data_IF_793318713277
#
_entry.id   IF_793318713277
#
_cell.length_a   1.000
_cell.length_b   1.000
_cell.length_c   1.000
_cell.angle_alpha   90.00
_cell.angle_beta   90.00
_cell.angle_gamma   90.00
#
_symmetry.space_group_name_H-M   'P 1'
#
loop_
_entity.id
_entity.type
_entity.pdbx_description
1 polymer ?
#
# COMPACT_ATOMS: atom_id res chain seq x y z
N UNK A 1 -9.02 18.67 -38.33
CA UNK A 1 -9.91 17.61 -37.01
C UNK A 1 -8.96 16.97 -36.05
N UNK A 2 -8.81 16.82 -34.76
CA UNK A 2 -9.46 17.62 -33.62
C UNK A 2 -8.62 17.88 -33.00
N UNK A 3 -8.46 19.44 -32.44
CA UNK A 3 -8.22 19.86 -31.18
C UNK A 3 -8.88 19.09 -29.92
N UNK A 4 -9.01 17.92 -29.64
CA UNK A 4 -9.63 17.68 -28.20
C UNK A 4 -8.80 18.26 -27.02
N UNK A 5 -9.59 18.79 -26.68
CA UNK A 5 -9.40 20.03 -25.42
C UNK A 5 -8.60 18.99 -23.84
N UNK A 6 -7.24 20.10 -23.82
CA UNK A 6 -7.12 19.74 -22.34
C UNK A 6 -7.43 19.45 -21.00
N UNK A 7 -8.42 20.73 -21.30
CA UNK A 7 -10.05 20.70 -19.92
C UNK A 7 -10.43 19.76 -19.81
N UNK A 8 -10.47 18.93 -20.43
CA UNK A 8 -11.50 17.87 -19.88
C UNK A 8 -10.59 16.67 -18.63
N UNK A 9 -9.76 17.20 -18.40
CA UNK A 9 -8.74 16.38 -17.18
C UNK A 9 -8.56 16.71 -15.88
N UNK A 10 -9.29 18.18 -15.94
CA UNK A 10 -8.94 18.77 -13.95
C UNK A 10 -10.31 18.30 -13.60
N UNK A 11 -11.48 18.11 -14.25
CA UNK A 11 -12.65 18.06 -13.57
C UNK A 11 -12.80 16.77 -13.37
N UNK A 12 -12.49 15.61 -13.98
CA UNK A 12 -12.65 14.52 -13.83
C UNK A 12 -11.50 14.08 -12.34
N UNK A 13 -10.74 14.81 -11.88
CA UNK A 13 -9.96 14.34 -10.98
C UNK A 13 -10.90 15.03 -9.81
N UNK A 14 -11.17 16.26 -10.19
CA UNK A 14 -11.96 16.55 -9.08
C UNK A 14 -12.92 15.67 -8.58
N UNK A 15 -13.76 14.98 -9.47
CA UNK A 15 -14.93 14.57 -8.94
C UNK A 15 -14.61 13.19 -8.35
N UNK A 16 -13.39 12.11 -8.88
CA UNK A 16 -12.81 11.16 -7.84
C UNK A 16 -12.45 11.82 -6.74
N UNK A 17 -11.83 12.54 -6.51
CA UNK A 17 -11.35 13.68 -5.69
C UNK A 17 -12.49 13.40 -4.02
N UNK A 18 -14.01 14.07 -4.68
CA UNK A 18 -14.85 14.21 -4.06
C UNK A 18 -15.14 12.70 -3.27
N UNK A 19 -15.96 11.99 -4.43
CA UNK A 19 -15.95 10.76 -4.28
C UNK A 19 -15.21 10.06 -3.16
N UNK A 20 -14.16 10.23 -3.46
CA UNK A 20 -12.86 9.58 -2.90
C UNK A 20 -12.92 10.34 -0.99
N UNK A 21 -13.46 11.05 -1.01
CA UNK A 21 -13.51 12.08 0.34
C UNK A 21 -14.41 11.65 1.06
N UNK A 22 -15.31 11.35 0.41
CA UNK A 22 -16.92 10.93 0.75
C UNK A 22 -17.05 9.62 1.52
N UNK A 23 -16.10 8.82 1.26
CA UNK A 23 -16.40 7.32 0.81
C UNK A 23 -15.47 6.81 1.34
N UNK A 24 -14.01 7.35 1.03
CA UNK A 24 -12.81 6.17 1.85
C UNK A 24 -12.07 7.11 2.53
N UNK A 25 -11.96 8.04 2.55
CA UNK A 25 -11.37 9.05 3.58
C UNK A 25 -11.53 9.01 5.15
N UNK A 26 -13.16 8.93 5.24
CA UNK A 26 -12.97 8.51 6.65
C UNK A 26 -13.04 6.45 7.34
N UNK A 27 -12.62 6.54 6.21
CA UNK A 27 -11.86 4.94 6.59
C UNK A 27 -10.70 4.47 6.48
N UNK A 28 -9.70 5.84 6.67
CA UNK A 28 -8.46 5.64 6.69
C UNK A 28 -7.89 5.55 8.26
N UNK A 29 -8.57 5.87 9.09
CA UNK A 29 -8.54 5.74 10.97
C UNK A 29 -9.08 4.46 10.85
N UNK A 30 -9.65 3.44 10.31
CA UNK A 30 -9.95 2.31 11.03
C UNK A 30 -9.23 0.89 10.78
N UNK A 31 -8.91 0.46 11.36
CA UNK A 31 -7.58 -0.40 11.54
C UNK A 31 -7.69 -1.78 10.64
N UNK A 32 -7.32 -2.10 9.59
CA UNK A 32 -7.55 -2.84 8.05
C UNK A 32 -8.27 -3.97 8.20
N UNK A 33 -8.34 -4.56 10.01
CA UNK A 33 -9.13 -5.80 9.90
C UNK A 33 -10.54 -5.27 9.68
N UNK A 34 -10.69 -4.39 10.65
CA UNK A 34 -12.61 -3.90 10.76
C UNK A 34 -12.88 -3.70 9.48
N UNK A 35 -12.20 -2.88 8.33
CA UNK A 35 -12.14 -2.68 7.10
C UNK A 35 -12.93 -4.14 6.10
N UNK A 36 -11.72 -4.76 6.29
CA UNK A 36 -12.15 -6.52 5.67
C UNK A 36 -13.80 -6.52 6.33
N UNK A 37 -13.88 -6.88 7.37
CA UNK A 37 -15.05 -7.21 8.00
C UNK A 37 -16.22 -6.53 7.00
N UNK A 38 -16.22 -5.32 7.04
CA UNK A 38 -17.37 -5.01 6.41
C UNK A 38 -17.52 -5.01 4.96
N UNK A 39 -16.22 -4.66 4.48
CA UNK A 39 -16.77 -5.87 2.87
C UNK A 39 -17.14 -6.97 2.64
N UNK A 40 -17.40 -7.97 3.92
CA UNK A 40 -17.56 -9.15 3.65
C UNK A 40 -18.79 -9.13 3.67
N UNK A 41 -19.95 -8.13 2.80
CA UNK A 41 -20.89 -7.86 2.95
C UNK A 41 -21.15 -9.35 1.92
N UNK A 42 -21.97 -10.26 2.25
CA UNK A 42 -23.27 -11.18 2.43
C UNK A 42 -23.10 -11.30 0.63
N UNK A 43 -22.29 -12.66 0.18
CA UNK A 43 -22.25 -13.47 -1.03
C UNK A 43 -21.68 -13.04 -2.46
N UNK A 44 -21.05 -11.85 -2.37
CA UNK A 44 -20.25 -11.49 -3.69
C UNK A 44 -18.78 -11.58 -3.46
N UNK A 45 -18.31 -12.64 -4.09
CA UNK A 45 -16.75 -12.88 -4.50
C UNK A 45 -16.31 -11.78 -4.84
N UNK A 46 -17.01 -10.96 -6.18
CA UNK A 46 -15.99 -9.85 -6.96
C UNK A 46 -17.52 -9.27 -6.77
N UNK A 47 -16.94 -7.73 -6.40
CA UNK A 47 -17.95 -6.44 -6.46
C UNK A 47 -17.31 -5.34 -7.21
N UNK A 48 -18.11 -5.01 -8.19
CA UNK A 48 -17.66 -3.78 -8.77
C UNK A 48 -17.82 -2.57 -7.91
N UNK A 49 -16.95 -2.04 -7.92
CA UNK A 49 -17.04 -0.59 -7.19
C UNK A 49 -17.20 0.43 -8.24
N UNK A 50 -17.13 0.56 -9.30
CA UNK A 50 -16.85 1.67 -10.72
C UNK A 50 -16.99 1.05 -11.81
N UNK A 51 -17.46 1.66 -12.80
CA UNK A 51 -17.29 1.19 -14.38
C UNK A 51 -16.64 0.33 -14.66
N UNK A 52 -15.13 0.51 -14.39
CA UNK A 52 -13.87 0.08 -14.37
C UNK A 52 -12.78 -0.09 -13.30
N UNK A 53 -13.60 -0.75 -12.34
CA UNK A 53 -12.99 -1.24 -11.48
C UNK A 53 -13.97 -2.08 -10.24
N UNK A 54 -13.16 -3.29 -10.51
CA UNK A 54 -13.25 -4.64 -9.44
C UNK A 54 -12.83 -4.97 -8.30
N UNK A 55 -13.72 -4.82 -7.20
CA UNK A 55 -12.75 -5.47 -5.90
C UNK A 55 -13.29 -7.23 -6.34
N UNK A 56 -11.87 -7.86 -5.83
CA UNK A 56 -12.22 -9.39 -5.51
C UNK A 56 -12.03 -9.82 -3.96
N UNK A 57 -12.54 -10.29 -3.71
CA UNK A 57 -12.99 -11.17 -1.85
C UNK A 57 -12.17 -12.00 -1.89
N UNK A 58 -12.27 -13.02 -3.32
CA UNK A 58 -11.66 -14.65 -3.18
C UNK A 58 -10.55 -14.74 -3.27
N UNK A 59 -9.60 -15.63 -2.49
CA UNK A 59 -8.48 -16.03 -2.05
C UNK A 59 -7.79 -16.07 -2.88
N UNK A 60 -8.71 -17.11 -4.09
CA UNK A 60 -7.58 -17.53 -5.25
C UNK A 60 -7.44 -16.15 -6.00
N UNK A 61 -8.15 -15.79 -6.17
CA UNK A 61 -8.11 -14.01 -7.45
C UNK A 61 -6.32 -13.42 -6.50
N UNK A 62 -6.70 -13.49 -4.98
CA UNK A 62 -5.33 -13.00 -4.38
C UNK A 62 -4.10 -13.43 -4.88
N UNK A 63 -4.04 -14.84 -4.99
CA UNK A 63 -2.64 -15.66 -5.84
C UNK A 63 -3.27 -15.41 -7.30
N UNK A 64 -3.57 -14.97 -8.12
CA UNK A 64 -3.69 -14.80 -9.25
C UNK A 64 -3.59 -13.20 -9.59
N UNK A 65 -3.64 -12.70 -8.93
CA UNK A 65 -3.40 -10.89 -8.98
C UNK A 65 -1.79 -10.34 -8.51
N UNK A 66 -1.32 -11.37 -7.43
CA UNK A 66 -0.50 -10.57 -6.70
C UNK A 66 0.84 -11.83 -6.14
N UNK A 67 0.19 -12.79 -6.68
CA UNK A 67 1.27 -14.33 -6.66
C UNK A 67 2.55 -14.37 -7.39
N UNK A 68 3.31 -15.53 -7.29
CA UNK A 68 4.94 -15.19 -8.18
C UNK A 68 3.81 -15.80 -9.54
N UNK A 69 4.49 -15.23 -10.54
CA UNK A 69 4.50 -14.98 -11.74
C UNK A 69 4.87 -16.83 -12.26
N UNK A 70 3.97 -17.46 -12.87
CA UNK A 70 4.62 -18.68 -13.71
C UNK A 70 5.51 -18.52 -15.21
N UNK A 71 6.30 -19.19 -15.76
CA UNK A 71 6.82 -19.39 -16.61
C UNK A 71 5.90 -18.77 -17.82
N UNK A 72 5.84 -17.82 -18.39
CA UNK A 72 4.96 -17.69 -19.96
C UNK A 72 3.84 -16.99 -19.45
N UNK A 73 3.63 -16.72 -18.11
CA UNK A 73 2.69 -15.60 -17.80
C UNK A 73 2.90 -14.27 -18.13
N UNK A 74 2.05 -13.33 -18.84
CA UNK A 74 1.88 -12.26 -18.78
C UNK A 74 2.23 -11.06 -17.34
N UNK A 75 2.69 -10.09 -17.46
CA UNK A 75 2.94 -9.30 -16.35
C UNK A 75 2.02 -8.42 -16.28
N UNK A 76 1.45 -8.53 -15.02
CA UNK A 76 0.55 -7.79 -14.77
C UNK A 76 0.91 -6.30 -14.38
N UNK A 77 0.20 -5.43 -15.79
CA UNK A 77 1.51 -4.11 -15.73
C UNK A 77 1.09 -3.13 -14.94
N UNK A 78 2.22 -2.95 -13.96
CA UNK A 78 2.04 -1.90 -12.94
C UNK A 78 1.71 -0.49 -13.65
N UNK A 79 1.00 -0.10 -14.65
CA UNK A 79 0.98 0.24 -15.32
C UNK A 79 1.17 2.10 -15.04
N UNK A 80 2.18 2.40 -14.91
CA UNK A 80 2.67 4.01 -14.25
C UNK A 80 2.19 5.15 -15.26
N UNK A 81 1.63 5.11 -16.56
CA UNK A 81 1.63 5.78 -17.75
C UNK A 81 0.38 6.16 -18.20
N UNK A 82 -0.57 5.14 -17.81
CA UNK A 82 -2.26 4.98 -18.04
C UNK A 82 -2.95 6.47 -16.78
N UNK A 83 -2.09 7.81 -16.99
CA UNK A 83 -2.57 8.38 -16.34
C UNK A 83 -3.29 9.67 -17.09
N UNK A 84 -4.11 9.27 -18.19
CA UNK A 84 -5.06 9.95 -19.21
C UNK A 84 -6.13 9.20 -19.42
N UNK A 85 -6.53 7.97 -18.20
CA UNK A 85 -8.00 7.80 -18.09
C UNK A 85 -8.00 6.59 -17.02
N UNK A 86 -8.29 6.96 -15.44
CA UNK A 86 -8.76 6.32 -14.83
C UNK A 86 -8.34 4.90 -14.19
N UNK A 87 -6.51 4.96 -14.21
CA UNK A 87 -6.46 3.81 -13.58
C UNK A 87 -5.07 3.97 -12.72
N UNK A 88 -4.75 3.23 -12.43
CA UNK A 88 -3.05 2.96 -11.66
C UNK A 88 -3.01 3.59 -10.49
N UNK A 89 -3.14 2.89 -8.82
CA UNK A 89 -2.68 3.32 -7.71
C UNK A 89 -3.33 4.46 -7.56
N UNK A 90 -4.05 4.72 -5.79
CA UNK A 90 -4.69 5.89 -5.48
C UNK A 90 -4.64 7.23 -5.77
N UNK A 91 -4.74 8.29 -6.59
CA UNK A 91 -4.70 9.39 -7.22
C UNK A 91 -4.38 10.57 -6.41
N UNK A 92 -4.29 10.08 -5.03
CA UNK A 92 -3.84 11.29 -3.89
C UNK A 92 -2.26 10.78 -3.27
N UNK A 93 -2.30 9.36 -3.18
CA UNK A 93 -1.37 8.74 -2.30
C UNK A 93 0.04 8.47 -3.01
N UNK A 94 -0.18 7.95 -4.91
CA UNK A 94 0.54 7.12 -5.51
C UNK A 94 1.44 8.23 -6.04
N UNK A 95 1.02 9.69 -6.46
CA UNK A 95 2.15 10.66 -6.68
C UNK A 95 3.43 11.01 -5.82
N UNK A 96 2.98 10.09 -4.22
CA UNK A 96 4.12 10.58 -3.16
C UNK A 96 4.91 9.38 -3.54
N UNK A 97 4.76 8.02 -4.05
CA UNK A 97 5.41 7.15 -4.13
C UNK A 97 6.01 6.68 -5.14
N UNK A 98 5.88 7.69 -6.24
CA UNK A 98 6.15 7.93 -7.64
C UNK A 98 8.36 7.52 -7.58
N UNK A 99 8.62 6.57 -8.08
CA UNK A 99 10.07 6.67 -7.89
C UNK A 99 10.98 5.22 -6.47
N UNK A 100 9.64 5.25 -6.03
CA UNK A 100 10.01 4.17 -4.73
C UNK A 100 9.73 2.40 -5.05
N UNK A 101 10.38 1.48 -4.18
CA UNK A 101 9.87 0.25 -4.27
C UNK A 101 7.94 -0.04 -4.41
N UNK A 102 7.62 1.06 -4.16
CA UNK A 102 6.01 0.48 -4.12
C UNK A 102 5.43 1.42 -5.10
N UNK A 103 5.94 2.47 -5.47
CA UNK A 103 5.40 3.32 -6.71
C UNK A 103 5.78 2.90 -8.13
N UNK A 104 6.73 2.74 -7.90
CA UNK A 104 7.73 2.96 -9.48
C UNK A 104 7.07 1.33 -10.35
N UNK A 105 7.69 1.67 -11.51
CA UNK A 105 7.55 0.97 -12.94
C UNK A 105 8.13 -0.36 -12.54
N UNK A 106 7.33 -1.59 -13.37
CA UNK A 106 7.92 -2.51 -13.27
C UNK A 106 9.48 -2.75 -13.31
N UNK A 107 9.92 -2.33 -14.22
CA UNK A 107 11.41 -2.22 -14.72
C UNK A 107 12.85 -1.44 -13.55
N UNK A 108 11.95 -0.48 -12.56
CA UNK A 108 12.80 0.38 -11.44
C UNK A 108 12.29 -0.54 -10.38
N UNK A 109 11.13 -0.96 -10.41
CA UNK A 109 10.84 -1.74 -8.97
C UNK A 109 11.42 -3.58 -9.10
N UNK A 110 11.86 -4.23 -10.09
CA UNK A 110 12.45 -4.85 -10.23
C UNK A 110 14.12 -4.41 -10.10
N UNK A 111 14.65 -3.69 -10.35
CA UNK A 111 15.95 -3.56 -9.97
C UNK A 111 16.24 -3.01 -8.44
N UNK A 112 15.14 -2.42 -7.90
CA UNK A 112 15.10 -1.85 -6.68
C UNK A 112 15.21 -3.07 -5.45
N UNK A 113 14.22 -3.92 -6.18
CA UNK A 113 13.76 -5.27 -5.50
C UNK A 113 15.00 -6.34 -5.06
N UNK A 114 16.04 -6.07 -6.31
CA UNK A 114 17.20 -7.05 -6.27
C UNK A 114 17.96 -6.58 -5.24
N UNK A 115 18.68 -5.00 -5.10
CA UNK A 115 19.46 -4.67 -4.84
C UNK A 115 18.95 -4.47 -3.51
N UNK A 116 17.82 -4.39 -2.64
CA UNK A 116 17.46 -4.84 -1.28
C UNK A 116 17.25 -6.35 -1.09
N UNK A 117 17.02 -7.06 -1.97
CA UNK A 117 16.93 -8.57 -1.15
C UNK A 117 18.17 -9.07 -0.70
N UNK A 118 19.40 -8.37 -0.99
CA UNK A 118 20.65 -8.92 -0.10
C UNK A 118 20.32 -8.63 1.38
N UNK A 119 20.10 -7.43 1.53
CA UNK A 119 19.85 -6.74 3.41
C UNK A 119 19.00 -7.45 3.44
N UNK A 120 18.05 -8.11 3.35
CA UNK A 120 16.90 -8.81 3.73
C UNK A 120 17.25 -10.54 3.28
N UNK A 121 18.12 -10.78 3.57
CA UNK A 121 18.63 -12.12 3.13
C UNK A 121 17.99 -13.00 4.37
N UNK A 122 18.30 -14.01 4.74
CA UNK A 122 18.22 -14.74 6.04
C UNK A 122 19.84 -14.62 6.56
N UNK A 123 20.49 -14.73 5.89
CA UNK A 123 21.93 -14.63 6.45
C UNK A 123 22.15 -12.54 6.61
N UNK A 124 22.07 -12.04 6.14
CA UNK A 124 21.59 -10.43 6.57
C UNK A 124 21.22 -10.51 7.70
N UNK A 125 19.70 -11.13 7.78
CA UNK A 125 18.93 -11.12 9.35
C UNK A 125 19.42 -11.32 10.00
N UNK A 126 19.72 -12.93 10.23
CA UNK A 126 20.85 -13.33 11.25
C UNK A 126 21.91 -12.45 11.68
N UNK A 127 22.79 -11.80 10.74
CA UNK A 127 23.46 -10.95 11.24
C UNK A 127 22.82 -9.72 11.62
N UNK A 128 22.09 -8.89 11.99
CA UNK A 128 21.37 -8.12 11.82
C UNK A 128 20.47 -8.56 13.68
N UNK A 129 20.40 -9.92 13.17
CA UNK A 129 19.97 -10.10 14.73
C UNK A 129 20.42 -9.77 16.51
N UNK A 130 21.14 -9.44 16.78
CA UNK A 130 21.87 -9.21 17.45
C UNK A 130 21.66 -7.47 18.49
N UNK A 131 22.16 -6.80 17.38
CA UNK A 131 21.02 -5.36 17.48
C UNK A 131 19.78 -5.56 18.04
N UNK A 132 19.16 -6.37 17.46
CA UNK A 132 17.61 -6.12 17.94
C UNK A 132 17.01 -6.32 19.41
N UNK A 133 17.83 -7.20 19.51
CA UNK A 133 17.67 -7.58 21.40
C UNK A 133 18.22 -6.05 21.97
N UNK A 134 19.52 -5.51 21.84
CA UNK A 134 19.84 -4.61 22.22
C UNK A 134 19.44 -3.18 22.34
N UNK A 135 18.51 -2.76 21.46
CA UNK A 135 17.35 -1.98 21.42
C UNK A 135 16.25 -1.87 21.92
N UNK A 136 15.59 -3.33 22.13
CA UNK A 136 14.49 -3.96 22.78
C UNK A 136 14.79 -3.83 24.17
N UNK A 137 16.22 -4.29 24.87
CA UNK A 137 16.35 -3.80 26.24
C UNK A 137 16.58 -2.79 27.09
N UNK A 138 17.11 -1.74 25.63
CA UNK A 138 17.00 -0.60 26.15
C UNK A 138 15.78 0.27 26.33
N UNK A 139 14.91 -0.25 25.30
CA UNK A 139 13.20 0.10 25.66
C UNK A 139 13.09 -0.06 26.55
N UNK A 140 12.90 -1.33 27.06
CA UNK A 140 12.59 -1.88 28.25
C UNK A 140 12.90 -1.05 29.80
N UNK A 141 14.44 -0.94 29.26
CA UNK A 141 15.20 -0.22 30.53
C UNK A 141 14.55 1.27 31.02
N UNK A 142 14.48 1.67 29.13
CA UNK A 142 14.14 3.22 29.62
C UNK A 142 12.71 3.22 29.79
N UNK A 143 11.92 2.19 29.89
CA UNK A 143 10.80 2.21 30.24
C UNK A 143 10.64 2.00 31.46
N UNK A 144 11.24 1.57 32.27
CA UNK A 144 11.21 0.73 33.89
C UNK A 144 11.78 2.21 34.62
N UNK A 145 12.57 2.78 34.11
CA UNK A 145 13.52 4.19 34.87
C UNK A 145 12.22 5.45 34.88
N UNK A 146 11.51 5.58 33.71
CA UNK A 146 10.81 6.63 33.15
C UNK A 146 9.53 6.38 33.81
N UNK A 147 8.98 5.36 33.39
CA UNK A 147 7.43 5.33 34.08
C UNK A 147 6.96 4.91 35.52
N UNK A 148 7.93 5.01 36.69
CA UNK A 148 7.69 4.95 37.55
C UNK A 148 6.43 3.41 37.90
N UNK A 149 6.89 2.16 37.62
CA UNK A 149 6.12 1.37 37.56
C UNK A 149 4.41 1.44 37.41
N UNK A 150 4.12 2.13 35.91
CA UNK A 150 3.46 2.87 35.65
C UNK A 150 2.29 3.61 36.02
N UNK A 151 3.12 4.45 37.19
CA UNK A 151 2.32 5.98 37.39
C UNK A 151 2.63 7.03 36.88
N UNK A 152 3.57 6.98 36.05
CA UNK A 152 3.75 8.29 35.49
C UNK A 152 3.68 7.98 34.00
N UNK A 153 3.02 9.16 33.11
CA UNK A 153 2.70 8.57 32.13
C UNK A 153 3.98 9.44 31.41
N UNK A 154 4.70 8.39 30.22
CA UNK A 154 5.72 8.32 29.56
C UNK A 154 5.37 8.96 28.07
N UNK A 155 5.31 10.25 27.58
CA UNK A 155 5.64 10.31 26.09
C UNK A 155 6.63 9.59 25.23
N UNK A 156 6.46 8.94 24.68
CA UNK A 156 7.44 7.90 23.54
C UNK A 156 7.44 8.69 22.10
N UNK A 157 6.77 9.61 21.51
CA UNK A 157 6.71 10.36 20.06
C UNK A 157 6.92 11.84 20.51
N UNK A 158 8.28 11.99 21.50
CA UNK A 158 8.61 13.85 21.34
C UNK A 158 7.72 14.48 19.78
#
# INVERSE_FOLDING_TARGET
>A
MERRSKLAQPIGDIIVRIIYNVYFYPLRYDLGQKLYAVTNLAYANVVRITLAQLSYVNADACKDIFGHRKQGQQEHIKDTSRTHQGHIKDPIVHPLFKGNIIGADCEINRRLRRLLSHGFSAQAMLNQQPMIPQYVDLLVQRLYENCQNGAKKLDMVG
#
